data_IF_762284382651
#
_entry.id   IF_762284382651
#
_cell.length_a   1.000
_cell.length_b   1.000
_cell.length_c   1.000
_cell.angle_alpha   90.00
_cell.angle_beta   90.00
_cell.angle_gamma   90.00
#
_symmetry.space_group_name_H-M   'P 1'
#
loop_
_entity.id
_entity.type
_entity.pdbx_description
1 polymer ?
#
# COMPACT_ATOMS: atom_id res chain seq x y z
N UNK A 1 -0.84 -4.99 -20.19
CA UNK A 1 0.00 -4.28 -19.19
C UNK A 1 -0.63 -4.80 -17.86
N UNK A 2 0.51 -5.78 -17.21
CA UNK A 2 0.16 -6.51 -15.61
C UNK A 2 -0.05 -5.79 -14.61
N UNK A 3 -1.31 -5.64 -14.18
CA UNK A 3 -1.73 -5.00 -12.94
C UNK A 3 -1.14 -5.26 -11.70
N UNK A 4 -0.45 -4.40 -10.83
CA UNK A 4 -0.12 -4.76 -9.18
C UNK A 4 -0.83 -6.00 -8.87
N UNK A 5 -0.55 -6.93 -7.73
CA UNK A 5 -1.43 -7.58 -7.05
C UNK A 5 -1.49 -6.90 -6.08
N UNK A 6 -2.61 -6.66 -6.01
CA UNK A 6 -3.05 -5.99 -3.97
C UNK A 6 -3.18 -7.15 -3.15
N UNK A 7 -3.45 -7.32 -1.59
CA UNK A 7 -3.96 -7.83 -1.35
C UNK A 7 -5.33 -7.76 -1.01
N UNK A 8 -5.85 -8.97 -1.20
CA UNK A 8 -7.62 -9.48 -0.98
C UNK A 8 -8.45 -8.00 -0.06
N UNK A 9 -8.01 -7.72 0.99
CA UNK A 9 -8.42 -6.61 1.83
C UNK A 9 -8.64 -4.94 1.05
N UNK A 10 -7.98 -5.02 -0.34
CA UNK A 10 -7.93 -3.85 -1.12
C UNK A 10 -8.68 -4.21 -2.51
N UNK A 11 -9.02 -5.60 -2.73
CA UNK A 11 -10.49 -5.71 -3.26
C UNK A 11 -11.45 -5.27 -3.55
N UNK A 12 -11.46 -4.54 -4.96
CA UNK A 12 -12.71 -3.22 -4.96
C UNK A 12 -12.23 -1.82 -4.83
N UNK A 13 -11.09 -1.39 -3.95
CA UNK A 13 -10.77 -0.20 -3.97
C UNK A 13 -9.95 0.23 -5.38
N UNK A 14 -10.27 1.18 -5.85
CA UNK A 14 -10.17 1.96 -6.87
C UNK A 14 -8.28 2.68 -7.09
N UNK A 15 -7.92 3.10 -7.55
CA UNK A 15 -6.66 3.70 -7.83
C UNK A 15 -7.23 5.50 -8.44
N UNK A 16 -6.75 6.35 -7.17
CA UNK A 16 -6.94 7.83 -7.74
C UNK A 16 -5.68 8.63 -8.33
N UNK A 17 -4.38 8.01 -7.92
CA UNK A 17 -3.34 8.52 -8.51
C UNK A 17 -2.20 7.80 -8.08
N UNK A 18 -1.23 7.88 -9.05
CA UNK A 18 0.29 7.20 -8.44
C UNK A 18 1.56 8.41 -8.26
N UNK A 19 2.07 8.42 -8.06
CA UNK A 19 3.32 9.27 -7.41
C UNK A 19 4.71 8.46 -8.03
N UNK A 20 5.87 9.20 -8.23
CA UNK A 20 7.42 9.00 -8.31
C UNK A 20 7.12 7.85 -9.33
N UNK A 21 7.26 8.00 -10.36
CA UNK A 21 6.59 7.02 -11.46
C UNK A 21 6.37 5.94 -11.04
N UNK A 22 5.14 5.88 -10.71
CA UNK A 22 3.98 4.58 -10.61
C UNK A 22 5.09 3.74 -9.23
N UNK A 23 5.79 4.08 -8.53
CA UNK A 23 6.48 4.00 -7.54
C UNK A 23 5.41 3.63 -5.97
N UNK A 24 4.62 4.73 -6.22
CA UNK A 24 3.18 4.84 -5.32
C UNK A 24 1.89 4.82 -6.09
N UNK A 25 1.07 4.15 -5.38
CA UNK A 25 -0.30 4.01 -5.46
C UNK A 25 -1.01 4.54 -4.51
N UNK A 26 -2.29 5.60 -4.77
CA UNK A 26 -2.68 5.39 -3.98
C UNK A 26 -4.20 5.34 -3.94
N UNK A 27 -4.90 4.65 -3.41
CA UNK A 27 -6.36 3.57 -3.29
C UNK A 27 -7.56 4.26 -2.76
N UNK A 28 -8.33 4.45 -3.31
CA UNK A 28 -9.58 4.91 -2.30
C UNK A 28 -11.07 3.72 -2.11
N UNK A 29 -11.31 3.33 -0.75
CA UNK A 29 -12.04 2.71 -0.32
C UNK A 29 -13.36 2.86 -1.22
N UNK A 30 -14.15 1.56 -1.39
CA UNK A 30 -15.82 1.45 -2.39
C UNK A 30 -16.49 2.70 -1.84
N UNK A 31 -16.83 2.76 -0.60
CA UNK A 31 -17.53 4.12 -0.45
C UNK A 31 -16.48 5.27 -0.12
N UNK A 32 -15.33 5.59 -0.33
CA UNK A 32 -14.52 6.89 -0.23
C UNK A 32 -14.16 7.50 1.19
N UNK A 33 -14.61 6.78 1.83
CA UNK A 33 -14.64 7.08 3.58
C UNK A 33 -12.69 6.98 3.92
N UNK A 34 -12.19 5.95 3.31
CA UNK A 34 -10.45 5.59 3.86
C UNK A 34 -9.87 5.79 1.97
N UNK A 35 -8.59 6.23 2.11
CA UNK A 35 -7.39 6.28 1.48
C UNK A 35 -6.23 5.63 1.90
N UNK A 36 -5.57 4.64 1.16
CA UNK A 36 -4.10 4.27 1.21
C UNK A 36 -3.38 4.29 0.75
N UNK A 37 -1.84 4.51 0.92
CA UNK A 37 -0.67 5.05 -0.13
C UNK A 37 -0.13 3.05 0.01
N UNK A 38 0.13 3.05 -1.57
CA UNK A 38 0.85 1.32 -1.53
C UNK A 38 1.97 1.96 -2.20
N UNK A 39 3.38 0.95 -1.61
CA UNK A 39 4.31 1.19 -2.08
C UNK A 39 4.95 0.30 -2.92
N UNK A 40 4.97 0.60 -4.13
CA UNK A 40 5.03 -0.47 -5.36
C UNK A 40 7.36 -1.04 -5.31
N UNK A 41 7.28 -1.98 -5.28
CA UNK A 41 8.96 -2.42 -6.17
C UNK A 41 8.68 -3.21 -6.98
N UNK A 42 9.22 -3.09 -8.55
CA UNK A 42 9.02 -4.21 -9.21
C UNK A 42 7.79 -4.28 -9.68
N UNK A 43 6.52 -4.19 -9.35
CA UNK A 43 5.04 -4.44 -9.37
C UNK A 43 4.43 -5.39 -8.40
N UNK A 44 5.23 -5.61 -7.17
CA UNK A 44 5.26 -6.03 -6.30
C UNK A 44 4.85 -4.73 -4.85
N UNK A 45 4.01 -5.57 -4.23
CA UNK A 45 3.16 -4.63 -3.22
C UNK A 45 4.53 -4.60 -1.64
N UNK A 46 5.47 -4.41 -1.98
CA UNK A 46 6.09 -4.06 -0.62
C UNK A 46 5.53 -3.11 0.85
N UNK A 47 4.59 -2.20 0.61
CA UNK A 47 4.42 -1.53 1.72
C UNK A 47 3.00 -0.52 1.88
N UNK A 48 1.86 -0.25 2.46
CA UNK A 48 0.39 -0.55 2.36
C UNK A 48 0.67 0.89 3.85
N UNK A 49 0.26 1.95 3.23
CA UNK A 49 0.29 2.49 4.67
C UNK A 49 -1.18 3.77 4.74
N UNK A 50 -1.74 3.64 5.62
CA UNK A 50 -2.58 4.49 5.89
C UNK A 50 -2.68 5.75 5.65
N UNK A 51 -3.25 6.61 4.98
CA UNK A 51 -2.92 8.46 4.45
C UNK A 51 -2.45 9.22 5.64
N UNK A 52 -3.91 8.83 6.46
CA UNK A 52 -4.77 9.70 7.30
C UNK A 52 -3.76 10.07 8.36
N UNK A 53 -2.87 8.97 8.82
CA UNK A 53 -2.71 8.41 9.78
C UNK A 53 -1.01 8.37 9.88
N UNK A 54 -0.64 8.13 8.96
CA UNK A 54 0.90 7.71 8.14
C UNK A 54 1.22 6.11 8.70
N UNK A 55 0.47 5.71 9.63
CA UNK A 55 0.54 4.11 10.17
C UNK A 55 0.64 3.23 8.78
N UNK A 56 1.64 2.30 9.30
CA UNK A 56 2.26 0.92 8.70
C UNK A 56 0.47 -0.08 8.56
N UNK A 57 -0.29 -0.28 7.65
CA UNK A 57 -1.28 -1.44 7.58
C UNK A 57 -0.81 -2.90 7.25
N UNK A 58 0.58 -2.56 6.19
CA UNK A 58 0.93 -3.51 5.76
C UNK A 58 2.56 -3.68 5.47
N UNK A 59 3.03 -4.43 5.88
CA UNK A 59 4.51 -4.60 5.41
C UNK A 59 4.74 -5.44 4.88
N UNK A 60 4.94 -5.69 3.57
CA UNK A 60 5.25 -6.79 2.77
C UNK A 60 6.35 -7.60 3.03
N UNK A 61 7.13 -6.83 3.72
CA UNK A 61 8.62 -6.89 4.00
C UNK A 61 8.57 -7.41 5.92
N UNK A 62 7.63 -8.25 6.47
CA UNK A 62 7.96 -9.11 7.60
C UNK A 62 9.32 -9.22 7.90
N UNK A 63 10.55 -9.32 7.29
CA UNK A 63 11.64 -9.60 7.77
C UNK A 63 12.37 -8.10 7.62
N UNK A 64 11.55 -7.16 7.19
CA UNK A 64 12.30 -5.43 7.81
C UNK A 64 11.85 -5.26 8.61
N UNK A 65 10.71 -5.16 8.91
CA UNK A 65 9.83 -4.93 10.08
C UNK A 65 10.63 -5.25 11.30
N UNK A 66 10.89 -6.82 11.69
CA UNK A 66 11.71 -7.63 12.50
C UNK A 66 13.26 -6.89 12.47
N UNK A 67 13.72 -6.72 11.39
CA UNK A 67 14.92 -6.41 11.36
C UNK A 67 15.26 -5.09 11.55
N UNK A 68 14.37 -3.90 11.73
CA UNK A 68 14.43 -2.72 12.49
C UNK A 68 13.98 -2.64 13.59
N UNK A 69 13.47 -3.41 14.12
CA UNK A 69 12.98 -3.67 15.70
C UNK A 69 11.68 -2.77 16.02
N UNK A 70 10.75 -2.50 14.58
CA UNK A 70 9.46 -1.90 15.32
C UNK A 70 8.41 -3.17 16.00
N UNK A 71 8.60 -2.62 17.41
CA UNK A 71 7.61 -3.42 17.96
C UNK A 71 6.35 -2.42 17.87
N UNK A 72 5.37 -3.84 17.62
CA UNK A 72 3.54 -3.76 17.73
C UNK A 72 3.54 -3.02 18.75
#
# INVERSE_FOLDING_TARGET
MEQPKYPDDFKGWRPIYTLLDTRYVVLESPDGSMESCIHLEDKDVVGIKDKATGMDIYDGNIWLAKRLGLKR
#
